data_IF_314246939907
#
_entry.id   IF_314246939907
#
_cell.length_a   1.000
_cell.length_b   1.000
_cell.length_c   1.000
_cell.angle_alpha   90.00
_cell.angle_beta   90.00
_cell.angle_gamma   90.00
#
_symmetry.space_group_name_H-M   'P 1'
#
loop_
_entity.id
_entity.type
_entity.pdbx_description
1 polymer ?
#
# COMPACT_ATOMS: atom_id res chain seq x y z
N UNK A 1 4.18 25.72 -12.28
CA UNK A 1 5.23 25.07 -11.44
C UNK A 1 6.33 26.11 -11.83
N UNK A 2 7.81 25.66 -10.81
CA UNK A 2 8.65 25.89 -11.36
C UNK A 2 9.81 24.95 -11.53
N UNK A 3 9.42 24.11 -11.24
CA UNK A 3 10.57 22.53 -11.20
C UNK A 3 9.81 21.49 -11.63
N UNK A 4 8.78 21.62 -12.56
CA UNK A 4 7.67 20.78 -12.90
C UNK A 4 7.38 19.19 -11.85
N UNK A 5 7.28 19.89 -10.95
CA UNK A 5 7.30 18.57 -9.86
C UNK A 5 5.72 17.96 -10.01
N UNK A 6 5.40 16.91 -8.87
CA UNK A 6 4.42 15.99 -9.27
C UNK A 6 4.00 16.19 -6.94
N UNK A 7 2.68 16.01 -7.42
CA UNK A 7 2.16 15.81 -5.85
C UNK A 7 1.15 14.70 -5.63
N UNK A 8 2.15 13.80 -4.23
CA UNK A 8 1.77 12.57 -4.33
C UNK A 8 1.14 12.41 -2.56
N UNK A 9 -0.41 12.35 -2.33
CA UNK A 9 -0.75 11.93 -1.12
C UNK A 9 -1.21 10.85 -0.65
N UNK A 10 -1.11 10.26 0.77
CA UNK A 10 -1.89 10.00 1.45
C UNK A 10 -2.68 10.69 1.49
N UNK A 11 -3.80 10.93 1.31
CA UNK A 11 -5.23 11.43 1.57
C UNK A 11 -5.59 11.90 3.34
N UNK A 12 -6.17 12.72 3.50
CA UNK A 12 -6.35 12.84 5.28
C UNK A 12 -7.10 11.84 6.04
N UNK A 13 -8.20 11.24 5.26
CA UNK A 13 -8.82 10.01 5.62
C UNK A 13 -10.03 9.62 3.81
N UNK A 14 -9.46 7.91 4.80
CA UNK A 14 -9.98 7.01 3.58
C UNK A 14 -11.02 6.44 3.75
N UNK A 15 -11.97 7.27 5.43
CA UNK A 15 -13.02 6.33 5.53
C UNK A 15 -14.14 7.09 5.96
N UNK A 16 -14.72 8.44 7.03
CA UNK A 16 -15.76 8.53 7.24
C UNK A 16 -15.78 10.27 6.78
N UNK A 17 -14.82 10.62 6.86
CA UNK A 17 -14.18 12.03 5.61
C UNK A 17 -13.86 12.09 4.72
N UNK A 18 -13.57 10.53 3.82
CA UNK A 18 -13.47 10.69 2.44
C UNK A 18 -13.52 12.06 1.16
N UNK A 19 -14.86 12.15 1.51
CA UNK A 19 -14.92 13.23 0.62
C UNK A 19 -14.66 14.80 0.98
N UNK A 20 -14.73 15.07 2.01
CA UNK A 20 -13.93 16.32 2.72
C UNK A 20 -12.48 16.36 2.43
N UNK A 21 -11.67 14.98 2.63
CA UNK A 21 -10.62 14.65 2.38
C UNK A 21 -10.37 14.93 0.53
N UNK A 22 -10.74 14.35 -0.41
CA UNK A 22 -10.82 14.75 -1.69
C UNK A 22 -10.73 15.87 -1.67
N UNK A 23 -11.94 16.85 -0.95
CA UNK A 23 -12.67 17.84 -1.95
C UNK A 23 -10.92 18.92 -1.36
N UNK A 24 -10.28 18.69 -0.27
CA UNK A 24 -8.83 18.80 -0.01
C UNK A 24 -7.51 18.91 -0.64
N UNK A 25 -7.93 17.53 -1.07
CA UNK A 25 -6.93 17.13 -2.47
C UNK A 25 -6.66 17.87 -3.75
N UNK A 26 -8.37 17.95 -4.02
CA UNK A 26 -8.81 19.11 -5.32
C UNK A 26 -8.59 20.49 -5.42
N UNK A 27 -8.52 21.07 -3.93
CA UNK A 27 -8.45 22.01 -3.93
C UNK A 27 -6.85 22.69 -3.64
N UNK A 28 -5.66 22.00 -3.24
CA UNK A 28 -4.65 21.96 -2.81
C UNK A 28 -4.07 21.70 -4.70
N UNK A 29 -4.47 21.01 -5.11
CA UNK A 29 -4.01 20.44 -6.42
C UNK A 29 -4.21 21.96 -7.70
N UNK A 30 -5.71 22.11 -7.09
CA UNK A 30 -6.01 23.42 -8.07
C UNK A 30 -5.18 24.75 -7.86
N UNK A 31 -5.32 25.27 -6.76
CA UNK A 31 -4.43 26.41 -6.28
C UNK A 31 -2.74 26.24 -6.61
N UNK A 32 -2.56 24.96 -6.50
CA UNK A 32 -0.70 24.76 -6.74
C UNK A 32 -0.92 24.35 -8.01
N UNK A 33 -2.01 24.94 -8.63
CA UNK A 33 -1.85 23.70 -10.72
C UNK A 33 -0.78 23.10 -10.73
N UNK A 34 -0.64 21.47 -9.72
CA UNK A 34 0.41 20.38 -9.69
C UNK A 34 -0.26 19.70 -10.06
N UNK A 35 0.02 18.30 -10.61
CA UNK A 35 -0.49 16.66 -10.89
C UNK A 35 -0.48 15.88 -9.90
N UNK A 36 -1.98 15.79 -9.43
CA UNK A 36 -2.56 14.93 -8.23
C UNK A 36 -2.37 13.12 -8.40
N UNK A 37 -1.13 12.71 -7.73
CA UNK A 37 -1.55 11.65 -7.31
C UNK A 37 -2.26 10.79 -5.88
N UNK A 38 -3.72 10.46 -6.12
CA UNK A 38 -3.98 9.98 -4.58
C UNK A 38 -3.72 8.59 -4.46
N UNK A 39 -2.53 8.73 -3.44
CA UNK A 39 -1.71 7.42 -3.10
C UNK A 39 -2.83 6.38 -2.54
N UNK A 40 -2.47 5.02 -2.60
CA UNK A 40 -3.31 3.55 -2.70
C UNK A 40 -4.78 4.22 -2.33
N UNK A 41 -5.36 4.67 -3.02
CA UNK A 41 -6.66 4.43 -3.14
C UNK A 41 -7.64 3.76 -2.33
N UNK A 42 -8.76 3.82 -1.62
CA UNK A 42 -9.38 2.99 -0.94
C UNK A 42 -10.54 3.49 -0.04
N UNK A 43 -11.73 2.80 0.22
CA UNK A 43 -12.47 2.64 1.25
C UNK A 43 -12.58 2.18 2.60
N UNK A 44 -12.03 2.62 3.30
CA UNK A 44 -11.74 1.50 4.43
C UNK A 44 -13.05 1.95 5.67
N UNK A 45 -13.12 0.48 6.24
CA UNK A 45 -13.54 0.33 7.17
C UNK A 45 -15.61 -0.06 6.36
N UNK A 46 -16.23 -0.84 7.43
CA UNK A 46 -17.50 -1.58 7.06
C UNK A 46 -18.42 -0.20 6.77
N UNK A 47 -18.79 0.79 7.64
CA UNK A 47 -19.39 2.27 6.87
C UNK A 47 -18.91 3.03 5.81
N UNK A 48 -17.83 2.46 5.21
CA UNK A 48 -18.00 3.10 4.04
C UNK A 48 -17.38 2.48 2.60
N UNK A 49 -17.90 1.01 3.04
CA UNK A 49 -18.08 -0.17 1.71
C UNK A 49 -18.76 0.34 0.66
N UNK A 50 -18.85 0.73 -1.07
CA UNK A 50 -19.70 0.58 -1.82
C UNK A 50 -19.52 2.20 -1.60
N UNK A 51 -18.68 2.92 -1.27
CA UNK A 51 -18.19 4.32 -1.75
C UNK A 51 -17.48 4.79 -2.82
N UNK A 52 -16.88 3.52 -3.07
CA UNK A 52 -15.61 3.38 -4.28
C UNK A 52 -16.37 4.11 -5.81
N UNK A 53 -17.61 3.50 -6.24
CA UNK A 53 -18.33 4.41 -7.47
C UNK A 53 -18.63 6.00 -7.52
N UNK A 54 -18.95 6.65 -6.17
CA UNK A 54 -18.73 8.27 -5.95
C UNK A 54 -17.51 8.65 -6.12
N UNK A 55 -16.47 7.91 -4.93
CA UNK A 55 -15.33 8.76 -4.92
C UNK A 55 -14.44 8.83 -6.41
N UNK A 56 -14.34 7.64 -7.36
CA UNK A 56 -13.90 7.59 -8.27
C UNK A 56 -15.14 8.73 -10.00
N UNK A 57 -16.66 8.75 -9.21
CA UNK A 57 -17.02 9.68 -10.15
C UNK A 57 -16.39 11.36 -9.64
N UNK A 58 -15.97 11.92 -8.88
CA UNK A 58 -15.75 13.26 -7.53
C UNK A 58 -14.32 12.99 -8.55
N UNK A 59 -13.24 12.43 -8.86
CA UNK A 59 -12.10 12.19 -9.17
C UNK A 59 -11.93 12.43 -11.00
N UNK A 60 -12.89 12.06 -11.58
CA UNK A 60 -13.60 12.38 -13.21
C UNK A 60 -14.20 13.52 -13.12
N UNK A 61 -14.65 14.23 -12.23
CA UNK A 61 -15.77 15.22 -12.18
C UNK A 61 -14.20 16.49 -12.07
N UNK A 62 -13.63 16.16 -10.88
CA UNK A 62 -12.28 17.11 -10.79
C UNK A 62 -11.67 17.42 -12.30
N UNK A 63 -11.31 16.21 -13.46
CA UNK A 63 -10.57 15.79 -14.33
C UNK A 63 -11.35 16.82 -15.14
N UNK A 64 -12.83 16.64 -15.38
CA UNK A 64 -13.57 17.86 -16.50
C UNK A 64 -13.71 18.98 -16.25
N UNK A 65 -12.80 19.37 -14.74
CA UNK A 65 -12.84 21.18 -14.38
C UNK A 65 -11.63 21.27 -14.71
N UNK A 66 -10.47 20.30 -15.27
CA UNK A 66 -9.25 20.84 -15.48
C UNK A 66 -8.22 20.84 -14.95
N UNK A 67 -8.77 19.91 -13.34
CA UNK A 67 -7.56 19.72 -12.06
C UNK A 67 -7.23 18.23 -12.78
N UNK A 68 -5.51 18.31 -12.67
CA UNK A 68 -5.16 17.21 -12.84
C UNK A 68 -4.98 16.42 -11.74
N UNK A 69 -5.61 15.19 -11.66
CA UNK A 69 -5.82 14.32 -10.49
C UNK A 69 -5.80 12.99 -11.08
N UNK A 70 -5.54 12.13 -9.97
CA UNK A 70 -5.05 10.82 -10.78
C UNK A 70 -5.09 10.32 -9.32
N UNK A 71 -4.81 8.61 -9.47
CA UNK A 71 -4.74 7.62 -7.97
C UNK A 71 -3.87 6.92 -8.86
N UNK A 72 -3.41 5.40 -7.51
CA UNK A 72 -2.80 4.74 -7.51
C UNK A 72 -3.74 3.66 -6.63
N UNK A 73 -3.20 2.48 -6.62
CA UNK A 73 -4.37 1.37 -5.91
C UNK A 73 -3.01 -0.19 -6.03
N UNK A 74 -3.23 -0.60 -4.92
CA UNK A 74 -3.06 -2.43 -4.58
C UNK A 74 -3.99 -3.18 -4.81
N UNK A 75 -3.59 -4.42 -5.46
CA UNK A 75 -5.34 -5.22 -6.02
C UNK A 75 -5.14 -6.10 -4.78
N UNK A 76 -5.47 -5.56 -3.46
CA UNK A 76 -5.59 -6.06 -2.48
C UNK A 76 -6.81 -5.77 -1.44
N UNK A 77 -7.90 -6.66 -0.81
CA UNK A 77 -8.71 -6.05 0.22
C UNK A 77 -8.85 -5.84 1.33
N UNK A 78 -7.21 -6.05 1.56
CA UNK A 78 -6.47 -5.52 3.34
C UNK A 78 -5.50 -4.98 3.01
N UNK A 79 -5.45 -3.82 4.00
CA UNK A 79 -4.19 -2.93 4.29
C UNK A 79 -2.80 -3.56 4.59
N UNK A 80 -1.70 -2.45 5.14
CA UNK A 80 -0.74 -2.87 6.08
C UNK A 80 -0.36 -1.08 6.38
N UNK A 81 0.01 -1.86 8.40
CA UNK A 81 0.31 -0.49 8.70
C UNK A 81 1.22 -1.25 10.19
N UNK A 82 1.55 0.03 10.51
CA UNK A 82 2.01 -0.43 12.48
C UNK A 82 0.82 -0.84 13.43
N UNK A 83 1.16 -1.62 13.83
CA UNK A 83 0.59 -2.12 15.41
C UNK A 83 -0.17 -1.04 16.25
N UNK A 84 0.61 -0.29 16.39
CA UNK A 84 0.67 1.52 17.12
C UNK A 84 -0.76 1.90 16.26
N UNK A 85 -0.97 1.83 14.88
CA UNK A 85 -2.29 2.77 14.58
C UNK A 85 -3.33 2.13 15.02
N UNK A 86 -3.30 1.17 16.10
CA UNK A 86 -4.62 0.77 16.87
C UNK A 86 -4.95 1.28 17.93
N UNK A 87 -3.64 2.68 18.37
CA UNK A 87 -3.65 3.13 19.33
C UNK A 87 -4.45 4.65 19.07
N UNK A 88 -5.05 5.26 20.04
CA UNK A 88 -5.06 6.50 19.73
C UNK A 88 -4.11 7.20 19.63
N UNK A 89 -4.03 8.45 18.82
CA UNK A 89 -3.32 9.27 18.55
C UNK A 89 -2.40 9.77 19.43
N UNK A 90 -2.92 10.36 20.56
CA UNK A 90 -2.10 11.12 21.63
C UNK A 90 -1.49 9.79 22.33
N UNK A 91 -1.81 8.49 22.44
CA UNK A 91 -0.36 7.51 22.54
C UNK A 91 1.02 7.83 21.73
N UNK A 92 1.22 8.46 20.57
CA UNK A 92 2.10 8.04 19.76
C UNK A 92 2.90 9.62 20.21
N UNK A 93 2.04 10.55 20.67
CA UNK A 93 2.56 11.89 20.46
C UNK A 93 4.06 11.67 21.52
N UNK A 94 5.27 12.53 20.62
CA UNK A 94 6.52 12.84 21.54
C UNK A 94 7.23 11.38 21.05
N UNK A 95 7.12 10.83 20.23
CA UNK A 95 7.91 9.49 19.79
C UNK A 95 7.80 8.35 20.39
N UNK A 96 9.24 7.14 20.38
CA UNK A 96 8.42 5.61 21.14
C UNK A 96 8.98 5.42 22.23
N UNK A 97 9.31 6.28 22.65
CA UNK A 97 9.69 6.16 24.40
C UNK A 97 8.65 6.88 25.36
N UNK A 98 8.07 8.04 24.77
CA UNK A 98 7.04 8.75 24.97
C UNK A 98 5.66 7.81 25.02
N UNK A 99 5.42 7.17 23.57
CA UNK A 99 4.39 5.91 23.55
C UNK A 99 5.07 4.94 24.51
N UNK A 100 5.66 4.38 24.80
CA UNK A 100 6.07 3.38 25.93
C UNK A 100 5.45 3.70 26.99
N UNK A 101 6.12 4.84 27.17
CA UNK A 101 6.03 5.53 29.04
C UNK A 101 4.71 5.53 29.76
N UNK A 102 3.65 5.77 28.28
CA UNK A 102 2.20 6.21 28.28
C UNK A 102 1.64 4.51 28.40
N UNK A 103 2.17 3.34 27.70
CA UNK A 103 1.85 1.79 27.10
C UNK A 103 2.23 1.18 29.06
N UNK A 104 2.95 2.17 29.57
CA UNK A 104 3.08 1.39 30.97
C UNK A 104 2.57 1.52 32.08
N UNK A 105 1.65 3.21 31.93
CA UNK A 105 1.11 3.81 32.68
C UNK A 105 -0.60 2.74 32.40
N UNK A 106 -0.78 2.23 33.97
CA UNK A 106 -2.24 1.94 33.98
C UNK A 106 -3.68 2.64 34.08
N UNK A 107 -3.35 3.33 33.91
CA UNK A 107 -4.60 4.77 33.74
C UNK A 107 -4.38 5.10 32.50
N UNK A 108 -3.47 5.61 31.81
CA UNK A 108 -3.71 5.75 30.47
C UNK A 108 -3.68 4.68 29.63
N UNK A 109 -3.57 3.10 29.90
CA UNK A 109 -3.64 2.03 29.20
C UNK A 109 -5.29 2.33 29.38
N UNK A 110 -5.73 1.73 30.24
CA UNK A 110 -7.10 2.13 30.48
C UNK A 110 -8.08 2.45 29.64
N UNK A 111 -7.67 4.17 30.10
CA UNK A 111 -8.01 4.70 28.74
C UNK A 111 -8.13 4.98 27.28
N UNK A 112 -7.01 4.56 26.82
CA UNK A 112 -6.42 4.38 25.54
C UNK A 112 -7.63 2.76 25.04
N UNK A 113 -7.90 1.75 25.69
CA UNK A 113 -8.16 0.94 25.66
C UNK A 113 -10.06 0.69 25.66
N UNK A 114 -10.70 2.35 26.25
CA UNK A 114 -12.15 2.48 25.83
C UNK A 114 -12.21 3.15 24.44
N UNK A 115 -11.30 4.05 24.63
CA UNK A 115 -11.13 4.97 23.01
C UNK A 115 -11.04 4.36 22.12
N UNK A 116 -10.30 2.84 22.17
CA UNK A 116 -10.16 1.75 20.89
C UNK A 116 -11.33 1.02 20.66
N UNK A 117 -12.48 1.58 21.48
CA UNK A 117 -13.80 0.76 21.46
C UNK A 117 -15.09 1.84 20.80
N UNK A 118 -14.42 2.90 20.79
CA UNK A 118 -15.47 4.49 20.35
C UNK A 118 -15.11 4.87 19.17
N UNK A 119 -16.23 5.17 18.51
CA UNK A 119 -15.74 6.15 16.90
C UNK A 119 -15.40 6.79 17.08
N UNK A 120 -14.87 7.25 16.33
CA UNK A 120 -13.61 9.20 16.49
C UNK A 120 -14.09 9.64 14.83
N UNK A 121 -14.18 10.53 15.05
CA UNK A 121 -14.14 12.04 13.99
C UNK A 121 -12.99 12.51 14.01
N UNK A 122 -11.78 12.21 14.89
CA UNK A 122 -10.73 12.87 15.32
C UNK A 122 -9.81 12.16 14.71
N UNK A 123 -9.47 10.92 14.74
CA UNK A 123 -8.58 10.06 14.33
C UNK A 123 -9.08 8.66 13.81
N UNK A 124 -8.48 7.98 12.35
CA UNK A 124 -8.65 6.54 12.41
C UNK A 124 -8.94 5.57 13.28
N UNK A 125 -9.85 4.88 13.73
CA UNK A 125 -9.89 4.12 14.52
C UNK A 125 -9.64 2.80 14.10
N UNK A 126 -8.52 2.61 13.90
CA UNK A 126 -8.00 1.14 13.01
C UNK A 126 -8.86 -0.22 13.72
N UNK A 127 -8.29 0.26 15.38
CA UNK A 127 -8.82 -1.02 15.91
C UNK A 127 -10.20 -1.63 15.74
N UNK A 128 -11.59 -0.27 15.93
CA UNK A 128 -12.70 -0.93 15.87
C UNK A 128 -12.65 -1.00 14.06
N UNK A 129 -11.89 0.02 13.26
CA UNK A 129 -12.42 -0.54 12.12
C UNK A 129 -12.26 -1.92 11.39
N UNK A 130 -11.46 -2.65 11.71
CA UNK A 130 -10.86 -3.74 11.39
C UNK A 130 -11.70 -5.00 12.22
N UNK A 131 -12.88 -4.50 12.87
CA UNK A 131 -13.45 -5.26 13.17
C UNK A 131 -12.73 -6.02 14.41
N UNK A 132 -11.95 -5.18 15.26
CA UNK A 132 -10.90 -5.93 16.83
C UNK A 132 -9.70 -6.37 16.75
N UNK A 133 -9.43 -7.28 18.10
CA UNK A 133 -8.08 -8.03 17.60
C UNK A 133 -8.22 -9.35 16.80
N UNK A 134 -9.27 -9.77 15.86
CA UNK A 134 -9.73 -10.77 14.68
C UNK A 134 -9.11 -10.12 13.48
N UNK A 135 -9.76 -8.53 13.15
CA UNK A 135 -9.37 -8.24 11.46
C UNK A 135 -8.01 -7.57 11.80
N UNK A 136 -6.76 -7.87 12.94
CA UNK A 136 -5.89 -7.62 12.45
C UNK A 136 -5.00 -8.55 13.16
N UNK A 137 -3.86 -8.74 12.53
CA UNK A 137 -3.03 -10.01 11.51
C UNK A 137 -1.62 -9.27 12.10
N UNK A 138 -0.71 -9.91 13.03
CA UNK A 138 0.41 -9.68 13.13
C UNK A 138 1.80 -10.00 11.96
N UNK A 139 1.86 -9.64 11.33
CA UNK A 139 2.79 -9.94 10.53
C UNK A 139 4.53 -9.92 10.40
N UNK A 140 4.83 -8.77 11.27
CA UNK A 140 6.03 -8.73 11.83
C UNK A 140 6.47 -7.86 12.64
N UNK A 141 7.14 -8.75 13.29
CA UNK A 141 8.35 -8.04 14.47
C UNK A 141 9.57 -8.02 14.44
N UNK A 142 10.33 -7.32 15.04
CA UNK A 142 12.10 -6.96 15.05
C UNK A 142 12.34 -7.59 15.62
N UNK A 143 11.62 -7.95 17.15
CA UNK A 143 12.24 -8.42 18.35
C UNK A 143 12.15 -10.12 18.56
N UNK A 144 13.00 -10.64 18.33
CA UNK A 144 13.06 -12.26 17.85
C UNK A 144 11.74 -13.43 18.95
N UNK A 145 11.50 -12.98 20.24
CA UNK A 145 10.79 -13.69 21.05
C UNK A 145 9.33 -13.44 20.54
N UNK A 146 8.77 -12.43 19.80
CA UNK A 146 7.74 -12.10 19.44
C UNK A 146 7.27 -13.22 18.62
N UNK A 147 8.38 -13.71 17.27
CA UNK A 147 7.82 -14.03 16.04
C UNK A 147 7.00 -15.52 16.52
N UNK A 148 7.04 -15.91 16.94
CA UNK A 148 6.09 -17.13 17.60
C UNK A 148 4.32 -16.76 17.07
N UNK A 149 4.51 -15.01 17.45
CA UNK A 149 2.58 -14.70 17.52
C UNK A 149 2.42 -13.98 15.58
N UNK A 150 3.66 -14.18 14.98
CA UNK A 150 3.39 -13.92 13.32
C UNK A 150 2.86 -14.81 12.58
N UNK A 151 1.29 -14.40 12.09
CA UNK A 151 0.76 -14.83 11.47
C UNK A 151 -0.50 -15.21 12.65
N UNK A 152 -0.61 -14.89 13.43
CA UNK A 152 -1.54 -14.36 14.06
C UNK A 152 -2.41 -13.18 14.52
N UNK A 153 -3.76 -12.86 14.80
CA UNK A 153 -4.77 -12.32 15.05
C UNK A 153 -4.57 -11.83 16.48
N UNK A 154 -4.63 -10.80 16.74
CA UNK A 154 -5.07 -10.09 18.38
C UNK A 154 -5.43 -11.03 19.41
N UNK A 155 -6.48 -11.37 18.96
CA UNK A 155 -7.88 -12.47 20.15
C UNK A 155 -6.90 -13.79 20.03
N UNK A 156 -6.13 -14.21 19.14
CA UNK A 156 -5.44 -15.42 19.06
C UNK A 156 -4.29 -15.43 19.99
N UNK A 157 -3.26 -14.02 19.97
CA UNK A 157 -2.13 -13.69 20.68
C UNK A 157 -2.83 -13.66 22.20
N UNK A 158 -3.72 -12.65 22.18
CA UNK A 158 -4.49 -12.71 23.56
C UNK A 158 -4.39 -14.15 24.14
N UNK A 159 -5.40 -14.60 23.40
CA UNK A 159 -5.62 -15.91 24.34
C UNK A 159 -4.11 -17.17 24.14
N UNK A 160 -2.90 -17.04 23.75
CA UNK A 160 -1.80 -17.21 23.48
C UNK A 160 -0.86 -16.78 25.12
N UNK A 161 -1.19 -15.40 25.38
CA UNK A 161 -0.85 -14.19 26.52
C UNK A 161 -1.38 -14.69 27.77
N UNK A 162 -2.78 -15.24 27.31
CA UNK A 162 -3.88 -15.54 28.74
C UNK A 162 -3.88 -14.01 28.97
N UNK A 163 -4.52 -12.98 27.67
CA UNK A 163 -5.10 -12.27 28.45
C UNK A 163 -5.56 -11.23 27.47
N UNK A 164 -6.42 -10.36 27.72
CA UNK A 164 -7.59 -9.56 26.54
C UNK A 164 -6.79 -8.80 25.29
N UNK A 165 -7.23 -8.64 24.35
CA UNK A 165 -6.44 -8.87 23.16
C UNK A 165 -5.70 -7.13 22.74
N UNK A 166 -6.05 -6.35 23.43
CA UNK A 166 -6.03 -5.21 23.39
C UNK A 166 -4.28 -4.96 24.95
N UNK A 167 -4.91 -6.10 25.65
CA UNK A 167 -3.50 -5.72 26.71
C UNK A 167 -2.06 -6.68 25.91
N UNK A 168 -2.30 -7.74 25.02
CA UNK A 168 -1.72 -8.44 23.97
C UNK A 168 -0.97 -7.26 22.84
N UNK A 169 -2.14 -6.44 22.82
CA UNK A 169 -1.90 -5.62 21.64
C UNK A 169 -0.80 -4.19 22.06
N UNK A 170 -1.06 -4.06 23.69
CA UNK A 170 -0.06 -3.00 23.67
C UNK A 170 1.46 -3.87 24.65
N UNK A 171 1.68 -4.68 24.71
CA UNK A 171 2.17 -5.45 25.56
C UNK A 171 3.24 -5.62 24.41
N UNK A 172 2.92 -5.72 22.90
CA UNK A 172 4.03 -6.14 21.55
C UNK A 172 4.51 -5.06 21.59
N UNK A 173 3.30 -3.82 21.35
CA UNK A 173 3.99 -2.45 20.76
C UNK A 173 5.27 -1.95 22.03
N UNK A 174 4.91 -2.70 23.52
CA UNK A 174 6.17 -1.84 24.10
C UNK A 174 7.48 -3.23 23.76
N UNK A 175 7.51 -4.11 23.71
CA UNK A 175 8.25 -5.32 23.51
C UNK A 175 8.84 -4.95 22.37
N UNK A 176 8.29 -4.87 21.05
CA UNK A 176 9.02 -4.38 19.59
C UNK A 176 9.32 -2.93 19.60
N UNK A 177 8.76 -1.96 20.38
CA UNK A 177 9.35 -0.72 20.58
C UNK A 177 8.54 -0.16 19.50
N UNK A 178 7.36 -0.58 19.01
CA UNK A 178 6.36 0.23 18.26
C UNK A 178 6.51 -0.75 17.03
N UNK A 179 7.57 -1.39 16.48
CA UNK A 179 8.08 -1.38 15.01
C UNK A 179 7.17 -3.17 14.66
N UNK A 180 6.37 -3.58 15.21
CA UNK A 180 5.62 -3.97 15.09
C UNK A 180 4.21 -3.99 13.60
N UNK A 181 4.24 -4.79 12.33
CA UNK A 181 3.75 -4.37 11.83
C UNK A 181 2.64 -5.43 11.71
N UNK A 182 1.16 -4.86 10.96
CA UNK A 182 0.15 -5.61 10.90
C UNK A 182 -0.55 -5.63 9.59
N UNK A 183 -1.30 -6.77 8.90
CA UNK A 183 -1.93 -6.49 7.90
C UNK A 183 -3.71 -6.39 8.59
N UNK A 184 -4.37 -5.51 8.06
CA UNK A 184 -5.69 -4.89 8.74
C UNK A 184 -6.64 -4.87 7.67
N UNK A 185 -8.23 -5.96 7.82
CA UNK A 185 -9.26 -5.96 7.40
C UNK A 185 -10.51 -4.84 7.08
N UNK A 186 -9.79 -4.10 6.34
CA UNK A 186 -10.39 -3.17 6.54
C UNK A 186 -11.01 -1.95 4.88
N UNK A 187 -10.98 -2.99 3.71
CA UNK A 187 -11.89 -3.19 2.55
C UNK A 187 -12.73 -4.03 1.97
N UNK A 188 -12.98 -3.54 1.32
CA UNK A 188 -14.11 -4.75 0.22
C UNK A 188 -13.66 -5.32 -1.10
N UNK A 189 -13.38 -6.21 -1.76
CA UNK A 189 -13.26 -7.07 -2.85
C UNK A 189 -14.29 -6.16 -4.20
N UNK A 190 -15.25 -5.57 -3.78
CA UNK A 190 -16.26 -4.74 -4.62
C UNK A 190 -15.23 -3.49 -5.45
N UNK A 191 -15.06 -2.79 -3.72
CA UNK A 191 -14.64 -1.80 -3.94
C UNK A 191 -13.25 -1.54 -4.88
N UNK A 192 -12.03 -2.32 -4.05
CA UNK A 192 -10.89 -2.38 -5.15
C UNK A 192 -11.19 -2.94 -6.61
N UNK A 193 -12.10 -3.62 -6.40
CA UNK A 193 -12.44 -4.07 -8.59
C UNK A 193 -12.54 -2.89 -9.42
N UNK A 194 -13.22 -1.93 -8.66
CA UNK A 194 -13.77 -0.61 -9.19
C UNK A 194 -12.76 -0.17 -9.33
N UNK A 195 -11.71 0.15 -7.88
CA UNK A 195 -10.07 0.95 -8.52
C UNK A 195 -9.18 0.55 -9.20
N UNK A 196 -8.81 -0.98 -8.95
CA UNK A 196 -8.44 -1.60 -9.64
C UNK A 196 -8.68 -1.37 -11.42
N UNK A 197 -9.76 -1.58 -11.54
CA UNK A 197 -10.27 -1.65 -13.23
C UNK A 197 -10.38 0.54 -13.99
N UNK A 198 -10.31 0.73 -12.95
CA UNK A 198 -11.00 2.48 -13.19
C UNK A 198 -9.64 2.91 -14.31
N UNK A 199 -9.97 3.38 -15.89
CA UNK A 199 -8.76 3.92 -16.29
C UNK A 199 -7.76 4.92 -15.78
N UNK A 200 -8.46 5.90 -14.60
CA UNK A 200 -7.51 6.81 -13.95
C UNK A 200 -6.95 6.63 -13.16
N UNK A 201 -7.17 5.30 -12.30
CA UNK A 201 -6.22 4.47 -11.26
C UNK A 201 -4.95 3.93 -11.69
N UNK A 202 -3.74 3.96 -11.62
CA UNK A 202 -2.13 3.73 -12.01
C UNK A 202 -1.97 2.36 -10.45
N UNK A 203 -1.69 1.44 -10.30
CA UNK A 203 -1.12 0.25 -9.63
C UNK A 203 0.48 0.90 -9.01
N UNK A 204 0.24 0.64 -7.46
CA UNK A 204 1.50 0.71 -6.57
C UNK A 204 1.54 -0.15 -5.77
N UNK A 205 2.46 -1.41 -5.49
CA UNK A 205 2.86 -2.39 -4.39
C UNK A 205 2.37 -1.50 -2.70
N UNK A 206 2.26 -0.08 -2.72
CA UNK A 206 2.38 0.39 -1.13
C UNK A 206 2.94 -0.49 -0.65
N UNK A 207 4.58 -0.86 -0.60
CA UNK A 207 5.51 -1.53 -0.23
C UNK A 207 6.82 -1.73 0.10
N UNK A 208 7.50 -1.31 0.79
CA UNK A 208 8.95 -1.56 1.19
C UNK A 208 9.40 -2.39 0.03
N UNK A 209 10.74 -2.29 -0.06
CA UNK A 209 11.85 -3.80 -1.03
C UNK A 209 11.73 -4.83 -0.12
N UNK A 210 11.36 -5.65 -0.65
CA UNK A 210 11.44 -7.15 0.68
C UNK A 210 12.52 -7.90 -0.59
N UNK A 211 13.25 -9.14 -0.20
CA UNK A 211 13.99 -9.89 -0.97
C UNK A 211 13.70 -11.51 0.18
N UNK A 212 13.96 -12.51 -0.60
CA UNK A 212 13.81 -14.16 -0.10
C UNK A 212 15.34 -14.18 0.61
N UNK A 213 16.49 -13.53 0.23
CA UNK A 213 17.40 -13.61 0.96
C UNK A 213 17.80 -12.42 1.52
N UNK A 214 19.09 -12.82 2.26
CA UNK A 214 20.12 -11.40 2.68
C UNK A 214 19.26 -10.21 4.29
N UNK A 215 19.17 -9.56 4.33
CA UNK A 215 18.84 -9.15 5.65
C UNK A 215 17.58 -8.80 5.42
N UNK A 216 16.86 -8.60 3.89
CA UNK A 216 15.71 -8.56 4.09
C UNK A 216 14.46 -9.34 3.93
N UNK A 217 15.12 -10.46 4.08
CA UNK A 217 14.70 -11.92 3.70
C UNK A 217 14.04 -12.61 5.64
N UNK A 218 14.38 -11.54 6.43
CA UNK A 218 14.77 -11.97 8.00
C UNK A 218 12.93 -11.28 8.55
N UNK A 219 12.05 -10.32 7.78
CA UNK A 219 11.13 -10.01 7.71
C UNK A 219 10.12 -10.52 7.05
N UNK A 220 8.73 -10.42 7.27
CA UNK A 220 7.83 -10.78 6.61
C UNK A 220 6.92 -9.44 6.18
N UNK A 221 6.39 -9.30 4.76
CA UNK A 221 5.66 -7.82 4.48
C UNK A 221 4.20 -8.73 4.16
N UNK A 222 3.41 -7.69 4.03
CA UNK A 222 2.01 -8.07 3.18
C UNK A 222 2.73 -8.44 1.76
N UNK A 223 1.85 -9.45 1.51
CA UNK A 223 1.73 -9.85 -0.15
C UNK A 223 1.98 -9.58 -1.48
N UNK A 224 1.44 -8.23 -1.06
CA UNK A 224 1.71 -7.18 -2.16
C UNK A 224 3.17 -6.77 -2.50
N UNK A 225 3.87 -6.75 -1.75
CA UNK A 225 5.58 -7.16 -2.07
C UNK A 225 5.95 -8.00 -3.47
N UNK A 226 5.48 -8.96 -3.22
CA UNK A 226 5.49 -9.68 -4.50
C UNK A 226 4.67 -10.27 -5.65
N UNK A 227 3.12 -9.34 -5.59
CA UNK A 227 2.24 -10.22 -6.39
C UNK A 227 1.63 -8.83 -6.77
N UNK A 228 1.78 -7.77 -6.51
CA UNK A 228 0.73 -6.91 -6.35
C UNK A 228 0.30 -6.86 -8.44
N UNK A 229 1.72 -6.84 -9.58
CA UNK A 229 1.33 -6.56 -10.83
C UNK A 229 1.45 -7.44 -11.49
N UNK A 230 2.12 -8.82 -11.24
CA UNK A 230 0.85 -10.68 -11.82
C UNK A 230 -0.28 -10.39 -10.89
N UNK A 231 -0.66 -10.25 -9.42
CA UNK A 231 -2.16 -10.32 -9.57
C UNK A 231 -3.52 -9.66 -10.48
N UNK A 232 -3.04 -8.10 -10.78
CA UNK A 232 -3.54 -7.78 -11.77
C UNK A 232 -3.81 -8.30 -13.07
N UNK A 233 -2.36 -9.07 -13.33
CA UNK A 233 -2.32 -9.67 -14.96
C UNK A 233 -3.36 -11.26 -14.41
N UNK A 234 -3.17 -11.88 -13.89
CA UNK A 234 -3.43 -13.15 -12.86
C UNK A 234 -5.13 -13.53 -12.44
N UNK A 235 -5.72 -12.26 -11.61
CA UNK A 235 -6.95 -12.26 -11.34
C UNK A 235 -7.57 -10.97 -12.00
N UNK A 236 -7.68 -9.64 -12.55
CA UNK A 236 -8.48 -9.08 -12.25
C UNK A 236 -8.56 -8.86 -14.35
N UNK A 237 -7.27 -9.04 -15.16
CA UNK A 237 -7.18 -9.48 -16.24
C UNK A 237 -7.81 -10.94 -16.98
N UNK A 238 -6.90 -12.27 -16.44
CA UNK A 238 -7.31 -13.47 -16.87
C UNK A 238 -8.53 -13.97 -16.41
N UNK A 239 -8.63 -13.94 -15.28
CA UNK A 239 -9.58 -14.76 -14.43
C UNK A 239 -11.07 -13.90 -14.02
N UNK A 240 -10.88 -12.55 -13.96
CA UNK A 240 -12.38 -11.72 -13.78
C UNK A 240 -12.87 -11.25 -15.20
N UNK A 241 -11.63 -10.82 -15.84
CA UNK A 241 -11.94 -10.60 -17.23
C UNK A 241 -12.54 -8.69 -16.85
N UNK A 242 -12.00 -8.08 -15.83
CA UNK A 242 -12.77 -6.62 -15.47
C UNK A 242 -11.78 -5.61 -16.40
N UNK A 243 -10.86 -5.70 -16.88
CA UNK A 243 -10.34 -4.99 -18.18
C UNK A 243 -9.33 -5.78 -19.36
N UNK A 244 -8.79 -5.36 -20.21
CA UNK A 244 -7.99 -5.98 -21.00
C UNK A 244 -6.53 -5.72 -20.91
N UNK A 245 -5.56 -6.92 -21.46
CA UNK A 245 -4.16 -6.86 -20.87
C UNK A 245 -3.74 -5.37 -21.22
N UNK A 246 -4.04 -5.04 -22.10
CA UNK A 246 -3.40 -3.80 -23.29
C UNK A 246 -3.74 -2.32 -22.08
N UNK A 247 -4.75 -2.55 -21.61
CA UNK A 247 -4.93 -1.69 -20.70
C UNK A 247 -4.30 -2.10 -19.60
N UNK A 248 -4.33 -2.98 -18.51
CA UNK A 248 -3.64 -3.06 -17.66
C UNK A 248 -2.04 -2.77 -17.42
N UNK A 249 -1.82 -3.18 -19.18
CA UNK A 249 -0.21 -3.18 -19.10
C UNK A 249 0.06 -1.46 -19.13
N UNK A 250 -0.51 -0.62 -20.24
CA UNK A 250 -0.91 0.55 -20.31
C UNK A 250 -1.03 1.44 -18.37
N UNK A 251 -1.09 1.39 -17.53
CA UNK A 251 -1.68 1.06 -16.44
C UNK A 251 -0.50 1.35 -15.63
N UNK A 252 0.40 0.06 -15.62
CA UNK A 252 1.64 -0.12 -15.15
C UNK A 252 2.81 0.52 -15.97
N UNK A 253 2.85 1.08 -16.84
CA UNK A 253 3.78 1.51 -17.68
C UNK A 253 3.92 2.63 -18.07
N UNK A 254 3.63 3.17 -19.53
CA UNK A 254 2.99 4.16 -19.72
C UNK A 254 2.35 5.03 -18.77
N UNK A 255 1.39 4.83 -18.27
CA UNK A 255 0.23 6.00 -17.61
C UNK A 255 1.02 6.00 -16.40
N UNK A 256 1.97 4.91 -15.73
CA UNK A 256 2.80 5.54 -14.50
C UNK A 256 3.62 6.39 -14.70
N UNK A 257 4.28 5.78 -16.07
CA UNK A 257 5.32 6.84 -16.29
C UNK A 257 5.15 8.58 -16.26
N UNK A 258 3.92 8.34 -16.86
CA UNK A 258 3.46 9.95 -17.34
C UNK A 258 3.24 10.83 -16.03
N UNK A 259 2.53 9.90 -14.86
CA UNK A 259 2.12 10.39 -14.07
C UNK A 259 3.58 11.34 -12.82
N UNK A 260 4.53 10.89 -13.22
CA UNK A 260 5.58 11.19 -12.57
C UNK A 260 6.89 12.06 -13.59
N UNK A 261 6.35 12.60 -14.68
CA UNK A 261 7.12 13.03 -15.64
C UNK A 261 8.07 12.53 -16.56
N UNK A 262 8.02 10.91 -16.47
CA UNK A 262 9.15 9.91 -17.13
C UNK A 262 8.85 10.04 -18.59
N UNK A 263 9.59 10.80 -19.53
CA UNK A 263 9.22 10.67 -20.96
C UNK A 263 10.10 9.54 -22.21
N UNK A 264 10.70 8.82 -21.06
CA UNK A 264 11.85 7.97 -22.07
C UNK A 264 11.94 6.22 -21.67
N UNK A 265 10.32 6.45 -20.84
CA UNK A 265 10.63 4.64 -20.29
C UNK A 265 8.99 4.58 -20.88
N UNK A 266 8.29 3.65 -20.43
CA UNK A 266 6.97 3.17 -19.89
C UNK A 266 6.40 2.96 -21.67
N UNK A 267 6.74 2.56 -22.85
CA UNK A 267 6.35 3.15 -24.28
C UNK A 267 7.38 1.74 -24.80
N UNK A 268 6.91 0.47 -25.30
CA UNK A 268 7.82 0.09 -26.33
C UNK A 268 8.09 0.85 -27.81
N UNK A 269 9.09 1.46 -28.21
CA UNK A 269 9.86 2.54 -29.18
C UNK A 269 10.71 2.83 -29.53
N UNK A 270 11.32 2.66 -31.01
CA UNK A 270 12.53 2.46 -30.94
C UNK A 270 13.16 4.22 -30.12
N UNK A 271 14.33 4.24 -29.44
CA UNK A 271 14.93 5.30 -28.85
C UNK A 271 14.35 5.41 -27.84
N UNK A 272 13.42 4.50 -26.56
CA UNK A 272 13.27 4.70 -25.67
C UNK A 272 14.54 3.14 -24.85
N UNK A 273 14.66 3.82 -23.55
CA UNK A 273 15.04 2.74 -22.70
C UNK A 273 14.43 1.11 -22.87
N UNK A 274 15.64 0.55 -22.94
CA UNK A 274 14.93 -1.16 -22.95
C UNK A 274 15.06 -1.45 -21.61
N UNK A 275 13.41 -1.09 -20.99
CA UNK A 275 12.53 -1.82 -19.81
C UNK A 275 11.70 -2.36 -20.43
N UNK A 276 12.21 -3.40 -20.23
CA UNK A 276 10.78 -4.95 -20.76
C UNK A 276 10.50 -6.14 -20.24
N UNK A 277 9.68 -6.30 -19.62
CA UNK A 277 8.95 -7.61 -19.01
C UNK A 277 8.50 -8.42 -20.15
N UNK A 278 8.72 -9.65 -20.33
CA UNK A 278 8.49 -10.94 -20.84
C UNK A 278 7.88 -11.37 -19.79
N UNK A 279 6.44 -12.21 -20.28
CA UNK A 279 5.38 -12.43 -19.36
C UNK A 279 4.68 -13.62 -20.54
N UNK A 280 4.76 -14.32 -19.42
CA UNK A 280 3.13 -15.90 -20.30
C UNK A 280 2.14 -15.55 -19.70
N UNK A 281 0.98 -14.66 -20.37
CA UNK A 281 -0.64 -14.35 -19.81
C UNK A 281 -0.94 -15.30 -19.40
N UNK A 282 -0.94 -16.62 -19.97
CA UNK A 282 -1.71 -18.10 -19.39
C UNK A 282 -1.59 -18.39 -18.02
N UNK A 283 -0.01 -18.20 -18.09
CA UNK A 283 0.20 -18.85 -16.62
C UNK A 283 0.88 -17.81 -15.81
N UNK A 284 0.75 -16.29 -15.66
CA UNK A 284 1.29 -15.85 -14.78
C UNK A 284 0.20 -15.36 -13.70
N UNK A 285 1.08 -15.83 -12.59
CA UNK A 285 0.55 -15.50 -11.27
C UNK A 285 1.01 -14.68 -9.89
N UNK A 286 0.24 -14.56 -8.75
CA UNK A 286 1.02 -14.05 -7.68
C UNK A 286 1.05 -15.49 -6.90
N UNK A 287 1.89 -15.46 -6.25
CA UNK A 287 2.01 -16.82 -5.07
C UNK A 287 2.19 -16.46 -3.68
N UNK A 288 2.35 -15.35 -3.46
CA UNK A 288 2.61 -14.58 -1.87
C UNK A 288 0.80 -14.51 -1.71
N UNK A 289 0.84 -15.38 -0.28
CA UNK A 289 0.08 -14.80 0.33
C UNK A 289 -0.02 -14.53 1.68
N UNK A 290 -0.99 -13.82 2.54
CA UNK A 290 -1.00 -13.73 4.40
C UNK A 290 -0.02 -14.27 4.72
N UNK A 291 -0.26 -15.63 4.88
CA UNK A 291 0.50 -16.48 5.63
C UNK A 291 1.79 -17.07 5.62
N UNK A 292 2.19 -16.56 4.00
CA UNK A 292 3.58 -16.98 3.27
C UNK A 292 3.70 -15.70 2.41
N UNK A 293 4.13 -14.45 2.71
CA UNK A 293 3.82 -13.61 1.79
C UNK A 293 5.14 -13.27 0.87
N UNK A 294 6.82 -14.24 1.16
CA UNK A 294 7.77 -13.84 0.76
C UNK A 294 8.07 -14.88 -0.79
N UNK A 295 7.02 -14.82 -1.21
CA UNK A 295 6.73 -15.72 -2.72
C UNK A 295 7.13 -15.06 -3.92
N UNK A 296 8.05 -15.25 -4.79
CA UNK A 296 7.98 -15.06 -5.98
C UNK A 296 6.73 -15.14 -6.86
N UNK A 297 6.07 -14.52 -7.89
CA UNK A 297 5.55 -14.75 -8.94
C UNK A 297 6.21 -15.50 -9.71
N UNK A 298 4.87 -16.39 -10.82
CA UNK A 298 5.30 -17.44 -11.73
C UNK A 298 4.87 -16.53 -12.91
N UNK A 299 5.39 -17.10 -14.23
CA UNK A 299 5.28 -16.99 -15.29
C UNK A 299 5.76 -15.50 -15.70
N UNK A 300 6.70 -14.75 -15.20
CA UNK A 300 7.25 -13.82 -15.48
C UNK A 300 8.41 -14.23 -15.87
N UNK A 301 9.19 -14.34 -17.08
CA UNK A 301 10.07 -15.23 -18.01
C UNK A 301 11.62 -14.68 -17.49
N UNK A 302 11.26 -13.24 -18.45
CA UNK A 302 12.42 -12.46 -18.51
C UNK A 302 12.24 -10.55 -18.26
N UNK A 303 13.12 -10.29 -17.42
CA UNK A 303 13.06 -8.46 -17.09
C UNK A 303 14.28 -7.95 -17.58
N UNK A 304 14.07 -6.87 -18.13
CA UNK A 304 15.26 -6.26 -18.84
C UNK A 304 15.55 -4.88 -17.90
N UNK A 305 16.33 -4.46 -17.45
CA UNK A 305 16.18 -2.79 -17.37
C UNK A 305 16.96 -2.31 -18.15
N UNK A 306 17.86 -1.12 -18.11
CA UNK A 306 18.31 -0.33 -19.42
C UNK A 306 18.85 -1.75 -20.15
N UNK A 307 18.31 -2.23 -21.28
CA UNK A 307 18.65 -3.51 -22.02
C UNK A 307 19.74 -4.67 -21.06
N UNK A 308 19.47 -4.48 -19.75
CA UNK A 308 20.60 -5.61 -19.34
C UNK A 308 19.48 -6.43 -18.62
N UNK A 309 19.52 -8.09 -18.58
CA UNK A 309 18.71 -9.06 -17.90
C UNK A 309 18.94 -9.06 -16.51
N UNK A 310 17.62 -8.50 -15.62
CA UNK A 310 18.05 -8.66 -14.18
C UNK A 310 16.95 -9.84 -13.74
N UNK A 311 16.53 -10.13 -14.52
CA UNK A 311 15.45 -11.56 -14.68
C UNK A 311 15.37 -12.46 -15.75
N UNK A 312 15.83 -13.59 -15.62
CA UNK A 312 16.50 -14.54 -17.45
C UNK A 312 16.07 -15.76 -17.37
N UNK A 313 15.27 -16.35 -17.91
CA UNK A 313 14.79 -17.84 -17.83
C UNK A 313 13.91 -17.84 -16.14
N UNK A 314 13.61 -16.93 -15.60
CA UNK A 314 12.62 -16.65 -14.69
C UNK A 314 13.59 -17.02 -13.44
N UNK A 315 14.71 -16.60 -13.64
CA UNK A 315 16.18 -16.33 -12.18
C UNK A 315 16.45 -15.06 -12.59
N UNK A 316 16.78 -14.76 -11.04
CA UNK A 316 17.19 -13.23 -10.81
C UNK A 316 18.96 -12.83 -11.01
N UNK A 317 19.27 -12.29 -12.08
CA UNK A 317 20.98 -12.25 -12.48
C UNK A 317 21.47 -11.45 -11.49
N UNK A 318 22.72 -11.26 -11.98
CA UNK A 318 23.90 -10.34 -10.77
C UNK A 318 23.77 -8.90 -11.57
N UNK A 319 23.32 -8.93 -12.34
CA UNK A 319 22.73 -7.23 -13.11
C UNK A 319 22.31 -6.17 -12.29
N UNK A 320 22.65 -5.41 -12.54
CA UNK A 320 22.17 -3.94 -11.25
C UNK A 320 22.32 -3.15 -12.35
N UNK A 321 21.80 -2.99 -13.17
CA UNK A 321 21.83 -1.52 -14.18
C UNK A 321 21.00 -0.27 -13.92
N UNK A 322 20.18 -0.43 -12.61
CA UNK A 322 19.20 0.49 -12.37
C UNK A 322 19.76 1.83 -12.35
N UNK A 323 19.43 2.98 -12.09
CA UNK A 323 19.57 4.41 -12.50
C UNK A 323 18.95 5.07 -12.10
N UNK A 324 19.09 6.23 -10.78
CA UNK A 324 18.51 7.29 -10.22
C UNK A 324 17.39 8.19 -11.43
N UNK A 325 16.42 8.24 -11.89
CA UNK A 325 15.69 9.18 -12.64
C UNK A 325 15.51 10.37 -12.28
N UNK A 326 15.82 10.98 -12.91
CA UNK A 326 16.01 12.68 -12.74
C UNK A 326 14.74 13.16 -13.69
N UNK A 327 14.16 13.68 -12.76
CA UNK A 327 12.38 14.55 -12.95
C UNK A 327 12.88 15.80 -13.59
N UNK A 328 11.94 16.98 -14.16
CA UNK A 328 12.18 17.76 -15.25
C UNK A 328 12.93 18.88 -14.14
N UNK A 329 12.39 19.09 -13.01
CA UNK A 329 13.65 19.75 -12.02
C UNK A 329 15.09 19.61 -11.86
N UNK A 330 15.73 18.43 -12.41
CA UNK A 330 17.05 18.25 -12.57
C UNK A 330 17.87 19.47 -13.78
N UNK A 331 18.81 20.28 -12.81
CA UNK A 331 19.63 21.29 -13.77
C UNK A 331 20.82 20.63 -13.95
N UNK A 332 21.53 19.99 -14.80
CA UNK A 332 22.38 19.36 -14.82
C UNK A 332 23.56 20.91 -14.34
N UNK A 333 24.63 20.47 -13.22
CA UNK A 333 25.45 21.54 -13.40
C UNK A 333 26.32 21.51 -13.99
N UNK A 334 26.52 22.86 -14.92
CA UNK A 334 27.42 23.47 -16.37
C UNK A 334 28.69 23.11 -15.43
#
# INVERSE_FOLDING_TARGET
RSYGGVYFTHQRSEADQIFSSLDEVFDIAQRANIPTTIWHLKTSYPENFGKMPEVLKRIEAARTRGIDVAASVYPYNRASNDLIACFPTWMLEGGTDKMIERLKDPAQRKRAQKEMEEPSSTWENQWLGSGHGKGVLLIQVLNPELRKYEGMNLDDIGRAMGKGPKDAAMDIAIADRGNSSVVISIMQDADVRLAVSNPLVTYGSDSEAQAEDGPLSKTKAHPRSFGTFTRVLAEYVRTEHTMGLEEAVRKMTSQAASRVEITDRGVLRPGMFADITIFDSATVQDKATYNDPLQYSVGVKDVFVNGKPVVLDGKITDERPGRALRGPGYKHAQ
#
